data_IF_121624386977
#
_entry.id   IF_121624386977
#
_cell.length_a   1.000
_cell.length_b   1.000
_cell.length_c   1.000
_cell.angle_alpha   90.00
_cell.angle_beta   90.00
_cell.angle_gamma   90.00
#
_symmetry.space_group_name_H-M   'P 1'
#
loop_
_entity.id
_entity.type
_entity.pdbx_description
1 polymer ?
#
# COMPACT_ATOMS: atom_id res chain seq x y z
N UNK A 1 12.05 5.53 31.54
CA UNK A 1 10.70 6.83 31.31
C UNK A 1 10.40 6.15 30.31
N UNK A 2 8.53 5.87 30.81
CA UNK A 2 7.70 5.76 29.67
C UNK A 2 6.96 7.48 29.56
N UNK A 3 7.68 7.88 28.21
CA UNK A 3 7.22 8.98 27.53
C UNK A 3 5.67 8.38 27.13
N UNK A 4 4.66 9.02 27.75
CA UNK A 4 2.85 9.23 27.16
C UNK A 4 3.31 10.52 26.16
N UNK A 5 3.33 10.18 24.91
CA UNK A 5 2.70 10.98 23.95
C UNK A 5 1.83 11.45 23.65
N UNK A 6 0.91 12.57 24.11
CA UNK A 6 -0.31 13.01 23.70
C UNK A 6 -0.65 12.07 22.29
N UNK A 7 -1.56 12.00 22.75
CA UNK A 7 -2.75 10.90 21.17
C UNK A 7 -3.98 11.89 20.57
N UNK A 8 -3.83 13.06 20.79
CA UNK A 8 -4.82 14.27 20.62
C UNK A 8 -4.58 14.27 18.74
N UNK A 9 -4.17 14.69 18.11
CA UNK A 9 -3.52 14.62 16.91
C UNK A 9 -4.13 13.65 15.56
N UNK A 10 -4.80 12.53 16.23
CA UNK A 10 -5.05 11.04 15.32
C UNK A 10 -6.16 11.11 15.10
N UNK A 11 -7.03 11.88 16.53
CA UNK A 11 -8.65 11.69 16.28
C UNK A 11 -9.21 12.60 15.36
N UNK A 12 -8.83 13.67 15.67
CA UNK A 12 -9.39 14.71 14.50
C UNK A 12 -9.30 14.12 13.17
N UNK A 13 -8.36 13.72 12.56
CA UNK A 13 -7.98 13.14 11.37
C UNK A 13 -8.50 11.88 10.78
N UNK A 14 -8.85 11.34 12.04
CA UNK A 14 -9.96 10.01 11.50
C UNK A 14 -11.37 9.90 11.21
N UNK A 15 -12.11 10.99 12.20
CA UNK A 15 -13.35 11.85 12.04
C UNK A 15 -13.28 12.33 10.57
N UNK A 16 -12.45 13.06 10.42
CA UNK A 16 -12.14 13.98 9.02
C UNK A 16 -12.84 12.76 7.50
N UNK A 17 -11.86 11.50 7.70
CA UNK A 17 -12.20 10.09 7.29
C UNK A 17 -13.50 10.00 6.84
N UNK A 18 -14.17 9.66 8.40
CA UNK A 18 -15.36 9.09 7.97
C UNK A 18 -16.31 9.77 7.48
N UNK A 19 -16.27 11.38 7.61
CA UNK A 19 -17.24 12.06 6.86
C UNK A 19 -17.16 12.28 5.50
N UNK A 20 -15.74 12.34 4.94
CA UNK A 20 -15.36 13.17 3.73
C UNK A 20 -14.61 11.44 2.98
N UNK A 21 -14.49 10.04 3.60
CA UNK A 21 -14.13 9.69 2.66
C UNK A 21 -12.30 9.56 2.70
N UNK A 22 -11.87 8.22 2.61
CA UNK A 22 -10.24 8.13 2.59
C UNK A 22 -9.60 9.03 1.30
N UNK A 23 -8.39 10.00 1.61
CA UNK A 23 -7.87 10.10 0.44
C UNK A 23 -6.55 9.75 0.84
N UNK A 24 -6.65 8.15 -0.58
CA UNK A 24 -5.92 7.54 -0.54
C UNK A 24 -4.11 8.22 -1.54
N UNK A 25 -3.11 7.82 -1.33
CA UNK A 25 -1.66 8.15 -2.29
C UNK A 25 -1.26 7.24 -2.16
N UNK A 26 -0.63 6.81 -3.45
CA UNK A 26 0.00 5.45 -3.77
C UNK A 26 1.16 5.67 -2.78
N UNK A 27 1.56 4.28 -2.08
CA UNK A 27 3.02 4.33 -1.24
C UNK A 27 3.71 3.64 -1.78
N UNK A 28 3.34 2.49 -2.63
CA UNK A 28 4.19 1.35 -2.91
C UNK A 28 3.62 1.23 -4.60
N UNK A 29 4.30 0.93 -5.46
CA UNK A 29 4.04 0.06 -6.82
C UNK A 29 4.63 -0.85 -6.76
N UNK A 30 4.00 -1.81 -6.49
CA UNK A 30 4.32 -3.28 -6.31
C UNK A 30 4.41 -3.82 -7.83
N UNK A 31 3.15 -4.16 -9.03
CA UNK A 31 3.85 -4.07 -10.27
C UNK A 31 2.93 -3.06 -11.22
N UNK A 32 2.26 -2.80 -12.10
CA UNK A 32 1.86 -1.64 -12.68
C UNK A 32 0.34 -1.85 -12.51
N UNK A 33 -0.13 -2.89 -12.01
CA UNK A 33 -1.65 -3.14 -11.95
C UNK A 33 -1.52 -3.17 -10.60
N UNK A 34 -0.79 -3.68 -9.47
CA UNK A 34 -1.04 -3.77 -7.91
C UNK A 34 -0.38 -2.96 -7.32
N UNK A 35 -0.84 -1.67 -6.50
CA UNK A 35 -0.23 -0.96 -5.85
C UNK A 35 -0.83 -0.95 -4.50
N UNK A 36 0.28 -0.46 -3.64
CA UNK A 36 -0.24 0.06 -1.83
C UNK A 36 -0.40 1.20 -1.81
N UNK A 37 -1.16 1.53 -1.04
CA UNK A 37 -1.46 3.25 -1.02
C UNK A 37 -2.00 3.54 0.80
N UNK A 38 -2.16 4.34 1.40
CA UNK A 38 -2.26 5.53 2.39
C UNK A 38 -3.00 6.19 2.65
N UNK A 39 -3.68 6.72 3.61
CA UNK A 39 -4.55 7.82 3.79
C UNK A 39 -3.67 8.30 4.48
N UNK A 40 -3.52 9.95 3.22
CA UNK A 40 -2.75 10.36 4.13
C UNK A 40 -3.36 11.63 5.56
N UNK A 41 -4.87 11.41 5.99
CA UNK A 41 -5.00 11.79 6.88
C UNK A 41 -5.01 10.41 8.25
N UNK A 42 -5.95 9.32 7.86
CA UNK A 42 -5.75 8.68 9.35
C UNK A 42 -4.61 7.27 9.34
N UNK A 43 -3.82 7.50 8.07
CA UNK A 43 -2.51 6.32 8.16
C UNK A 43 -2.98 4.95 7.41
N UNK A 44 -4.53 4.98 7.27
CA UNK A 44 -4.66 3.52 7.06
C UNK A 44 -4.50 3.24 6.02
N UNK A 45 -4.16 2.05 5.17
CA UNK A 45 -3.22 1.36 4.58
C UNK A 45 -4.12 0.16 3.31
N UNK A 46 -4.01 0.22 2.16
CA UNK A 46 -4.76 -0.38 1.04
C UNK A 46 -3.71 -1.04 0.42
N UNK A 47 -4.65 -1.70 -0.37
CA UNK A 47 -3.92 -2.42 -1.51
C UNK A 47 -5.19 -2.66 -2.73
N UNK A 48 -4.86 -2.50 -4.18
CA UNK A 48 -5.35 -3.22 -5.39
C UNK A 48 -5.31 -5.13 -4.98
N UNK A 49 -6.47 -5.37 -4.80
CA UNK A 49 -6.54 -6.85 -5.35
C UNK A 49 -6.24 -7.40 -6.76
N UNK A 50 -6.34 -9.03 -7.14
CA UNK A 50 -6.46 -9.13 -7.99
C UNK A 50 -7.47 -8.98 -9.19
N UNK A 51 -8.68 -8.32 -8.52
CA UNK A 51 -9.66 -7.94 -9.17
C UNK A 51 -9.94 -6.41 -9.51
N UNK A 52 -8.77 -5.66 -8.93
CA UNK A 52 -8.59 -4.10 -9.04
C UNK A 52 -8.94 -3.18 -8.07
N UNK A 53 -9.44 -4.12 -6.91
CA UNK A 53 -10.66 -3.51 -5.91
C UNK A 53 -9.58 -3.12 -4.87
N UNK A 54 -10.05 -2.01 -4.30
CA UNK A 54 -9.08 -1.80 -3.01
C UNK A 54 -9.16 -2.69 -1.38
N UNK A 55 -9.09 -3.70 -1.27
CA UNK A 55 -8.42 -4.60 0.06
C UNK A 55 -7.86 -3.47 1.15
N UNK A 56 -7.69 -4.55 2.07
CA UNK A 56 -7.06 -3.80 3.70
C UNK A 56 -5.45 -4.49 3.24
N UNK A 57 -4.12 -3.80 3.80
CA UNK A 57 -3.36 -3.76 3.51
C UNK A 57 -2.56 -4.79 4.66
N UNK A 58 -3.38 -6.14 5.42
CA UNK A 58 -2.49 -6.63 6.15
C UNK A 58 -1.13 -7.29 5.72
N UNK A 59 -0.57 -7.59 7.39
CA UNK A 59 0.42 -8.01 7.08
C UNK A 59 1.25 -8.88 6.47
N UNK A 60 0.33 -10.09 6.18
CA UNK A 60 0.50 -11.22 5.11
C UNK A 60 0.21 -10.42 3.66
N UNK A 61 -0.82 -9.41 3.32
CA UNK A 61 -0.74 -8.72 1.98
C UNK A 61 0.94 -8.05 1.54
N UNK A 62 1.25 -7.67 2.95
CA UNK A 62 2.81 -7.01 2.36
C UNK A 62 3.62 -8.13 2.37
N UNK A 63 3.54 -9.25 2.73
CA UNK A 63 4.73 -10.21 2.20
C UNK A 63 4.46 -10.50 1.23
N UNK A 64 3.32 -11.22 0.52
CA UNK A 64 2.53 -11.79 -0.94
C UNK A 64 2.92 -10.11 -1.79
N UNK A 65 2.98 -8.67 -1.46
CA UNK A 65 3.15 -7.73 -1.95
C UNK A 65 4.72 -7.97 -2.49
N UNK A 66 5.57 -7.81 -1.13
CA UNK A 66 6.81 -7.42 -1.53
C UNK A 66 7.48 -9.21 -2.55
N UNK A 67 6.91 -10.13 -2.17
CA UNK A 67 7.53 -11.79 -2.64
C UNK A 67 7.37 -11.25 -4.32
N UNK A 68 5.74 -10.40 -4.55
CA UNK A 68 5.10 -10.22 -6.25
C UNK A 68 6.53 -9.45 -6.79
N UNK A 69 6.76 -8.10 -5.69
CA UNK A 69 7.08 -6.75 -6.61
C UNK A 69 9.16 -7.48 -7.19
N UNK A 70 9.59 -8.54 -5.51
CA UNK A 70 10.68 -9.00 -6.68
C UNK A 70 10.35 -10.03 -7.62
N UNK A 71 9.55 -10.82 -7.88
CA UNK A 71 9.43 -11.96 -8.97
C UNK A 71 8.95 -10.97 -10.16
N UNK A 72 8.24 -9.68 -10.07
CA UNK A 72 8.40 -8.87 -11.11
C UNK A 72 9.07 -8.09 -11.60
N UNK A 73 9.83 -7.97 -10.98
CA UNK A 73 11.32 -6.77 -11.06
C UNK A 73 12.32 -7.68 -11.99
N UNK A 74 12.34 -9.40 -11.29
CA UNK A 74 13.30 -10.28 -12.07
C UNK A 74 12.58 -10.62 -13.28
N UNK A 75 11.52 -10.32 -13.60
CA UNK A 75 10.73 -10.84 -14.93
C UNK A 75 11.22 -9.50 -15.81
N UNK A 76 10.82 -8.32 -15.43
CA UNK A 76 11.41 -7.01 -16.26
C UNK A 76 12.86 -7.01 -16.09
N UNK A 77 13.86 -7.64 -16.08
CA UNK A 77 15.26 -7.18 -15.82
C UNK A 77 15.78 -8.56 -16.92
N UNK A 78 15.09 -9.51 -17.49
CA UNK A 78 15.05 -10.47 -18.46
C UNK A 78 15.10 -9.62 -19.73
N UNK A 79 16.33 -9.34 -20.02
CA UNK A 79 16.54 -9.27 -21.55
C UNK A 79 16.11 -10.22 -22.13
N UNK A 80 15.47 -10.49 -23.30
CA UNK A 80 14.75 -11.43 -23.84
C UNK A 80 16.25 -11.92 -24.70
N UNK A 81 16.63 -12.38 -25.08
CA UNK A 81 17.58 -12.74 -26.34
C UNK A 81 16.83 -13.00 -27.01
N UNK A 82 16.50 -12.40 -28.14
CA UNK A 82 15.88 -13.02 -29.53
C UNK A 82 16.65 -14.16 -29.94
N UNK A 83 16.24 -15.62 -29.88
CA UNK A 83 17.05 -16.16 -30.84
C UNK A 83 16.90 -15.85 -31.75
N UNK A 84 17.80 -15.75 -32.87
CA UNK A 84 17.70 -15.52 -33.95
C UNK A 84 18.17 -16.49 -34.83
#
# INVERSE_FOLDING_TARGET
MKTSTIQHGKKLSSFFCSLFGHHYVVSKKVTEHIKEYKCVHCQKQVTTDVSGKLSALTPQMQEINSTLEDMYRKRKSRVVHQVA
#
